data_IF_390286824838
#
_entry.id   IF_390286824838
#
_cell.length_a   1.000
_cell.length_b   1.000
_cell.length_c   1.000
_cell.angle_alpha   90.00
_cell.angle_beta   90.00
_cell.angle_gamma   90.00
#
_symmetry.space_group_name_H-M   'P 1'
#
loop_
_entity.id
_entity.type
_entity.pdbx_description
1 polymer ?
#
# COMPACT_ATOMS: atom_id res chain seq x y z
N UNK A 1 35.94 -10.00 12.83
CA UNK A 1 35.71 -9.27 14.18
C UNK A 1 35.50 -7.86 13.39
N UNK A 2 34.36 -7.66 13.83
CA UNK A 2 33.01 -6.89 14.88
C UNK A 2 33.66 -5.34 15.04
N UNK A 3 32.76 -4.42 14.70
CA UNK A 3 31.26 -4.31 14.95
C UNK A 3 31.09 -2.65 14.12
N UNK A 4 29.57 -2.91 13.49
CA UNK A 4 29.10 -2.22 13.12
C UNK A 4 28.74 -0.77 13.82
N UNK A 5 28.99 0.08 12.86
CA UNK A 5 28.76 1.82 13.93
C UNK A 5 27.44 1.88 13.13
N UNK A 6 26.54 2.25 14.02
CA UNK A 6 25.17 2.59 14.06
C UNK A 6 25.20 4.21 13.34
N UNK A 7 24.45 4.59 12.30
CA UNK A 7 23.84 5.65 11.91
C UNK A 7 23.72 6.61 12.90
N UNK A 8 24.40 7.57 12.95
CA UNK A 8 23.72 8.83 14.17
C UNK A 8 22.71 9.68 13.15
N UNK A 9 21.92 9.75 13.14
CA UNK A 9 20.99 10.59 12.32
C UNK A 9 20.99 11.85 12.66
N UNK A 10 21.23 12.99 11.25
CA UNK A 10 21.54 13.98 11.29
C UNK A 10 20.57 15.28 11.74
N UNK A 11 20.52 15.44 12.63
CA UNK A 11 19.20 16.37 12.69
C UNK A 11 19.67 18.05 13.37
N UNK A 12 21.79 17.69 13.13
CA UNK A 12 21.80 19.43 13.92
C UNK A 12 22.51 20.40 12.63
N UNK A 13 22.06 20.26 11.33
CA UNK A 13 23.10 20.41 10.45
C UNK A 13 21.73 21.93 9.48
N UNK A 14 20.18 21.40 9.86
CA UNK A 14 19.67 22.58 9.35
C UNK A 14 19.55 24.36 10.14
N UNK A 15 20.29 24.51 10.85
CA UNK A 15 19.84 25.33 11.95
C UNK A 15 20.96 26.28 11.73
N UNK A 16 22.06 26.15 10.93
CA UNK A 16 23.59 26.94 10.66
C UNK A 16 23.65 27.62 9.52
N UNK A 17 22.52 27.93 8.86
CA UNK A 17 22.36 28.64 7.95
C UNK A 17 21.30 29.84 7.44
N UNK A 18 21.12 30.55 8.52
CA UNK A 18 20.11 31.87 8.93
C UNK A 18 21.14 33.03 9.58
N UNK A 19 21.64 34.01 8.81
CA UNK A 19 22.54 34.84 9.59
C UNK A 19 21.73 35.69 10.15
N UNK A 20 20.58 35.60 11.22
CA UNK A 20 19.85 36.26 12.14
C UNK A 20 18.98 35.63 13.38
N UNK A 21 19.57 34.58 13.46
CA UNK A 21 18.87 33.80 14.93
C UNK A 21 19.15 34.27 15.90
N UNK A 22 18.62 35.64 16.91
CA UNK A 22 19.40 35.74 17.96
C UNK A 22 19.16 34.37 18.87
N UNK A 23 20.15 34.02 19.89
CA UNK A 23 20.40 33.37 21.03
C UNK A 23 18.67 33.38 21.75
N UNK A 24 18.21 32.21 21.70
CA UNK A 24 16.91 32.18 22.43
C UNK A 24 17.44 32.18 23.96
N UNK A 25 16.16 33.49 24.89
CA UNK A 25 16.54 33.74 26.50
C UNK A 25 16.02 32.49 26.79
N UNK A 26 15.33 31.55 26.81
CA UNK A 26 14.94 30.57 27.06
C UNK A 26 15.87 29.51 28.01
N UNK A 27 17.55 29.42 27.67
CA UNK A 27 18.36 28.41 27.99
C UNK A 27 18.88 29.06 29.32
N UNK A 28 18.20 28.66 30.36
CA UNK A 28 18.26 29.53 31.31
C UNK A 28 19.41 29.03 32.46
N UNK A 29 20.15 30.38 32.68
CA UNK A 29 21.07 30.26 33.91
C UNK A 29 21.17 29.50 34.82
N UNK A 30 22.02 28.68 35.37
CA UNK A 30 21.99 28.16 37.18
C UNK A 30 21.16 28.42 37.96
N UNK A 31 20.08 27.09 37.90
CA UNK A 31 18.89 27.29 38.77
C UNK A 31 17.68 27.41 38.63
N UNK A 32 16.88 26.35 38.25
CA UNK A 32 16.09 25.18 38.63
C UNK A 32 16.23 23.69 37.46
N UNK A 33 16.94 22.92 38.54
CA UNK A 33 17.03 21.76 37.53
C UNK A 33 15.92 20.87 38.00
N UNK A 34 15.06 21.13 39.19
CA UNK A 34 13.82 20.31 39.86
C UNK A 34 12.43 21.04 38.36
N UNK A 35 12.41 22.52 37.74
CA UNK A 35 11.76 23.06 37.33
C UNK A 35 11.59 22.45 36.11
N UNK A 36 12.49 22.01 35.81
CA UNK A 36 13.55 21.49 34.41
C UNK A 36 12.61 20.05 34.07
N UNK A 37 13.28 19.41 35.29
CA UNK A 37 12.62 17.79 35.72
C UNK A 37 10.90 17.91 35.50
N UNK A 38 10.35 18.94 36.50
CA UNK A 38 8.92 19.14 36.54
C UNK A 38 8.48 19.43 34.96
N UNK A 39 9.37 20.01 33.95
CA UNK A 39 8.60 20.40 32.72
C UNK A 39 8.86 18.72 31.72
N UNK A 40 9.59 18.40 32.26
CA UNK A 40 10.14 16.83 31.59
C UNK A 40 9.26 15.91 31.93
N UNK A 41 8.83 15.98 33.06
CA UNK A 41 8.15 15.13 33.04
C UNK A 41 6.40 15.39 32.93
N UNK A 42 5.84 16.61 33.07
CA UNK A 42 4.88 17.27 32.37
C UNK A 42 4.54 16.89 30.95
N UNK A 43 6.30 17.11 29.54
CA UNK A 43 6.00 16.51 28.68
C UNK A 43 6.15 15.33 28.61
N UNK A 44 6.68 14.36 29.80
CA UNK A 44 6.19 12.79 29.03
C UNK A 44 5.06 12.24 29.57
N UNK A 45 4.47 13.25 30.48
CA UNK A 45 2.68 13.20 31.08
C UNK A 45 1.82 13.29 30.03
N UNK A 46 2.02 14.11 28.60
CA UNK A 46 1.30 14.72 28.03
C UNK A 46 1.78 14.21 26.64
N UNK A 47 3.01 13.07 26.43
CA UNK A 47 3.10 12.63 25.40
C UNK A 47 2.94 10.62 25.66
N UNK A 48 2.53 10.41 26.87
CA UNK A 48 2.34 9.45 27.52
C UNK A 48 0.25 9.21 26.70
N UNK A 49 -0.38 10.08 27.00
CA UNK A 49 -1.42 10.12 26.88
C UNK A 49 -1.48 10.73 24.58
N UNK A 50 -0.66 11.11 24.30
CA UNK A 50 -0.14 11.09 22.80
C UNK A 50 -0.24 9.88 22.58
N UNK A 51 0.88 8.65 23.32
CA UNK A 51 1.22 7.35 22.78
C UNK A 51 0.50 6.44 22.98
N UNK A 52 -0.70 6.86 23.96
CA UNK A 52 -2.00 6.10 24.25
C UNK A 52 -2.91 6.32 23.61
N UNK A 53 -3.37 7.68 23.21
CA UNK A 53 -4.09 8.06 22.70
C UNK A 53 -4.12 7.46 21.20
N UNK A 54 -2.63 7.36 20.35
CA UNK A 54 -2.31 6.58 19.21
C UNK A 54 -1.97 4.92 19.18
N UNK A 55 -2.83 4.23 20.79
CA UNK A 55 -2.37 2.81 20.89
C UNK A 55 -4.10 2.60 20.88
N UNK A 56 -4.85 3.41 21.75
CA UNK A 56 -6.17 3.29 21.33
C UNK A 56 -6.75 3.74 20.16
N UNK A 57 -6.27 4.65 19.25
CA UNK A 57 -6.92 5.01 17.78
C UNK A 57 -6.27 3.78 17.25
N UNK A 58 -5.15 3.31 17.52
CA UNK A 58 -4.43 1.83 16.39
C UNK A 58 -5.20 0.25 16.79
N UNK A 59 -5.38 0.42 17.83
CA UNK A 59 -6.50 -0.72 18.84
C UNK A 59 -7.61 -0.47 17.78
N UNK A 60 -8.75 0.56 17.86
CA UNK A 60 -10.08 1.01 17.48
C UNK A 60 -9.96 0.78 15.49
N UNK A 61 -8.98 1.08 15.11
CA UNK A 61 -8.82 0.93 13.85
C UNK A 61 -8.20 -0.73 13.45
N UNK A 62 -7.86 -1.26 14.19
CA UNK A 62 -8.04 -2.84 14.12
C UNK A 62 -8.86 -3.74 14.31
N UNK A 63 -9.79 -3.32 15.44
CA UNK A 63 -11.41 -3.74 15.57
C UNK A 63 -12.28 -3.38 14.73
N UNK A 64 -12.19 -2.20 14.66
CA UNK A 64 -12.82 -2.12 12.87
C UNK A 64 -12.17 -2.61 11.74
N UNK A 65 -11.33 -3.34 11.56
CA UNK A 65 -10.74 -4.00 10.84
C UNK A 65 -11.17 -5.54 10.59
N UNK A 66 -11.03 -5.92 12.31
CA UNK A 66 -11.75 -7.12 11.91
C UNK A 66 -12.73 -7.49 11.92
N UNK A 67 -13.94 -6.67 12.30
CA UNK A 67 -15.62 -6.68 11.81
C UNK A 67 -15.49 -6.46 10.27
N UNK A 68 -15.04 -5.49 9.88
CA UNK A 68 -15.24 -5.30 8.21
C UNK A 68 -14.65 -6.73 7.53
N UNK A 69 -13.43 -7.19 8.05
CA UNK A 69 -13.52 -9.16 7.49
C UNK A 69 -14.53 -9.61 7.64
N UNK A 70 -14.83 -10.10 8.96
CA UNK A 70 -15.81 -11.14 9.49
C UNK A 70 -17.03 -10.94 8.54
N UNK A 71 -17.79 -8.99 8.69
CA UNK A 71 -18.49 -8.66 7.53
C UNK A 71 -18.40 -9.29 6.07
N UNK A 72 -17.19 -9.29 5.38
CA UNK A 72 -16.84 -9.62 3.95
C UNK A 72 -16.94 -11.44 3.90
N UNK A 73 -16.40 -11.99 5.03
CA UNK A 73 -16.44 -13.47 5.09
C UNK A 73 -18.08 -13.43 4.88
N UNK A 74 -18.63 -13.15 5.87
CA UNK A 74 -20.14 -13.87 6.25
C UNK A 74 -20.86 -13.66 4.81
N UNK A 75 -20.52 -12.61 4.04
CA UNK A 75 -21.35 -12.14 2.38
C UNK A 75 -20.82 -12.86 1.48
N UNK A 76 -19.75 -13.43 1.91
CA UNK A 76 -19.02 -14.23 0.44
C UNK A 76 -19.39 -15.37 0.85
N UNK A 77 -19.95 -16.08 2.16
CA UNK A 77 -20.17 -16.97 2.18
C UNK A 77 -21.80 -17.50 1.92
N UNK A 78 -22.38 -16.48 1.60
CA UNK A 78 -23.79 -16.36 1.25
C UNK A 78 -24.01 -15.67 -0.24
N UNK A 79 -22.63 -14.91 -0.80
CA UNK A 79 -23.01 -14.77 -2.13
C UNK A 79 -21.32 -14.47 -2.75
N UNK A 80 -20.79 -15.77 -3.10
CA UNK A 80 -19.70 -15.65 -3.45
C UNK A 80 -19.17 -15.26 -4.87
N UNK A 81 -20.03 -14.95 -5.68
CA UNK A 81 -19.85 -14.24 -7.10
C UNK A 81 -19.70 -13.13 -7.10
N UNK A 82 -19.15 -11.93 -6.04
CA UNK A 82 -18.92 -10.77 -5.57
C UNK A 82 -17.30 -11.17 -5.76
N UNK A 83 -17.06 -10.24 -7.42
CA UNK A 83 -15.73 -10.02 -7.24
C UNK A 83 -14.90 -9.04 -7.05
N UNK A 84 -15.66 -8.01 -6.28
CA UNK A 84 -15.88 -6.37 -5.64
C UNK A 84 -14.95 -6.94 -4.28
N UNK A 85 -16.22 -8.11 -3.76
CA UNK A 85 -16.24 -8.35 -2.12
C UNK A 85 -14.61 -8.98 -2.00
N UNK A 86 -14.32 -9.94 -2.90
CA UNK A 86 -13.06 -10.72 -2.93
C UNK A 86 -11.59 -10.28 -2.79
N UNK A 87 -11.68 -9.45 -4.24
CA UNK A 87 -10.72 -7.68 -3.98
C UNK A 87 -10.28 -6.84 -2.44
N UNK A 88 -11.34 -6.88 -2.59
CA UNK A 88 -11.64 -5.94 -0.91
C UNK A 88 -11.10 -6.89 0.24
N UNK A 89 -11.98 -8.49 0.76
CA UNK A 89 -11.14 -9.03 1.35
C UNK A 89 -9.29 -9.37 1.31
N UNK A 90 -9.20 -9.45 -0.17
CA UNK A 90 -7.77 -9.23 -0.26
C UNK A 90 -7.03 -8.80 0.42
N UNK A 91 -6.64 -7.13 -0.11
CA UNK A 91 -6.43 -6.04 0.50
C UNK A 91 -6.69 -5.94 1.92
N UNK A 92 -7.91 -6.37 2.97
CA UNK A 92 -7.62 -6.35 4.31
C UNK A 92 -6.65 -7.09 4.75
N UNK A 93 -6.50 -8.40 4.20
CA UNK A 93 -6.01 -9.77 4.43
C UNK A 93 -4.52 -9.21 4.29
N UNK A 94 -3.91 -8.45 3.54
CA UNK A 94 -2.63 -8.35 2.57
C UNK A 94 -1.10 -7.87 3.43
N UNK A 95 -1.43 -7.09 4.62
CA UNK A 95 -0.64 -7.11 5.83
C UNK A 95 -0.21 -7.98 6.56
N UNK A 96 -1.86 -8.68 7.29
CA UNK A 96 -1.38 -9.83 8.33
C UNK A 96 -1.50 -11.08 7.58
N UNK A 97 -2.36 -11.37 6.28
CA UNK A 97 -2.39 -12.71 5.83
C UNK A 97 -2.38 -12.92 3.94
N UNK A 98 -0.59 -12.47 3.81
CA UNK A 98 -0.82 -12.66 2.58
C UNK A 98 -1.40 -14.22 1.67
N UNK A 99 -0.79 -14.75 1.82
CA UNK A 99 -0.87 -16.13 1.91
C UNK A 99 -2.63 -16.25 1.43
N UNK A 100 -2.98 -15.76 2.44
CA UNK A 100 -4.94 -15.56 2.33
C UNK A 100 -5.22 -14.91 1.59
N UNK A 101 -4.60 -13.74 1.15
CA UNK A 101 -4.99 -12.14 0.35
C UNK A 101 -4.83 -13.26 -0.83
N UNK A 102 -3.59 -13.74 -1.24
CA UNK A 102 -3.48 -14.18 -2.70
C UNK A 102 -4.80 -15.42 -3.10
N UNK A 103 -4.42 -15.67 -2.02
CA UNK A 103 -6.03 -16.71 -2.35
C UNK A 103 -7.70 -16.38 -2.50
N UNK A 104 -8.02 -14.89 -1.83
CA UNK A 104 -8.70 -13.73 -2.36
C UNK A 104 -8.91 -13.11 -3.75
N UNK A 105 -7.28 -12.91 -3.85
CA UNK A 105 -7.16 -12.12 -4.88
C UNK A 105 -7.20 -12.99 -5.98
N UNK A 106 -7.30 -14.65 -5.99
CA UNK A 106 -7.38 -15.77 -7.30
C UNK A 106 -9.05 -15.70 -7.47
N UNK A 107 -9.60 -15.55 -6.44
CA UNK A 107 -10.97 -15.61 -6.29
C UNK A 107 -12.07 -14.59 -7.01
N UNK A 108 -11.37 -13.38 -6.67
CA UNK A 108 -12.06 -12.30 -7.23
C UNK A 108 -11.78 -12.20 -8.88
N UNK A 109 -10.08 -12.74 -9.54
CA UNK A 109 -10.08 -12.79 -10.64
C UNK A 109 -11.16 -13.93 -11.15
N UNK A 110 -10.88 -15.41 -10.45
CA UNK A 110 -12.23 -16.82 -10.77
C UNK A 110 -13.47 -16.37 -11.40
N UNK A 111 -14.04 -15.57 -9.88
CA UNK A 111 -15.54 -15.18 -10.38
C UNK A 111 -15.36 -13.94 -11.63
N UNK A 112 -15.29 -13.54 -12.15
CA UNK A 112 -14.90 -12.72 -12.97
C UNK A 112 -13.87 -12.10 -13.78
N UNK A 113 -12.95 -12.81 -15.25
CA UNK A 113 -11.91 -12.46 -15.14
C UNK A 113 -12.01 -10.45 -15.67
N UNK A 114 -13.23 -10.31 -16.59
CA UNK A 114 -13.60 -8.69 -16.92
C UNK A 114 -14.22 -8.25 -16.34
N UNK A 115 -14.18 -7.32 -15.30
CA UNK A 115 -14.77 -6.68 -13.99
C UNK A 115 -14.41 -5.19 -14.37
N UNK A 116 -14.61 -4.39 -15.33
CA UNK A 116 -13.89 -3.22 -15.32
C UNK A 116 -13.72 -2.54 -13.86
N UNK A 117 -14.65 -2.42 -12.98
CA UNK A 117 -14.92 -1.61 -11.56
C UNK A 117 -13.42 -1.98 -10.78
N UNK A 118 -13.00 -3.29 -11.16
CA UNK A 118 -11.63 -3.60 -10.15
C UNK A 118 -10.68 -4.15 -11.05
N UNK A 119 -10.55 -4.16 -12.20
CA UNK A 119 -9.56 -4.32 -13.20
C UNK A 119 -8.34 -3.72 -12.69
N UNK A 120 -8.44 -2.60 -12.78
CA UNK A 120 -6.97 -1.56 -12.08
C UNK A 120 -6.89 -2.17 -11.19
N UNK A 121 -7.73 -2.00 -9.90
CA UNK A 121 -7.12 -2.50 -8.25
C UNK A 121 -6.69 -4.02 -8.38
N UNK A 122 -7.37 -5.41 -9.07
CA UNK A 122 -6.62 -6.12 -9.71
C UNK A 122 -5.47 -6.30 -9.55
N UNK A 123 -4.80 -5.69 -10.73
CA UNK A 123 -3.69 -5.41 -11.13
C UNK A 123 -2.66 -4.99 -10.30
N UNK A 124 -2.68 -4.10 -9.69
CA UNK A 124 -2.19 -3.21 -8.38
C UNK A 124 -2.27 -4.14 -7.76
N UNK A 125 -2.93 -5.38 -7.16
CA UNK A 125 -2.61 -5.97 -5.92
C UNK A 125 -2.03 -6.91 -6.45
N UNK A 126 -2.47 -7.75 -7.48
CA UNK A 126 -1.09 -8.84 -8.05
C UNK A 126 -0.01 -8.58 -8.14
N UNK A 127 0.49 -7.27 -8.64
CA UNK A 127 1.94 -6.86 -8.21
C UNK A 127 2.80 -7.05 -7.40
N UNK A 128 1.88 -6.30 -6.47
CA UNK A 128 1.80 -6.65 -4.97
C UNK A 128 2.34 -8.03 -4.27
N UNK A 129 1.57 -9.00 -4.51
CA UNK A 129 1.85 -10.30 -4.26
C UNK A 129 2.53 -10.75 -5.16
N UNK A 130 3.19 -10.20 -6.59
CA UNK A 130 3.86 -11.28 -7.59
C UNK A 130 5.02 -12.20 -6.94
N UNK A 131 5.47 -11.70 -5.50
CA UNK A 131 6.88 -12.16 -5.02
C UNK A 131 6.12 -13.94 -4.84
N UNK A 132 4.75 -13.49 -4.22
CA UNK A 132 4.44 -14.97 -3.54
C UNK A 132 3.73 -15.85 -4.84
N UNK A 133 3.89 -15.77 -5.72
CA UNK A 133 3.00 -16.36 -6.91
C UNK A 133 3.81 -17.40 -7.59
N UNK A 134 3.43 -18.32 -7.94
CA UNK A 134 3.80 -19.51 -8.62
C UNK A 134 3.11 -19.34 -10.24
N UNK A 135 3.92 -20.44 -11.05
CA UNK A 135 3.93 -19.67 -12.16
C UNK A 135 1.96 -19.69 -13.06
N UNK A 136 1.23 -20.57 -12.20
CA UNK A 136 0.14 -20.50 -13.14
C UNK A 136 -0.67 -19.20 -12.31
N UNK A 137 0.07 -18.20 -11.39
CA UNK A 137 -0.68 -17.05 -10.79
C UNK A 137 0.10 -16.03 -11.46
N UNK A 138 1.55 -16.03 -12.09
CA UNK A 138 2.01 -15.39 -12.89
C UNK A 138 1.01 -14.91 -14.06
N UNK A 139 0.76 -16.61 -14.73
CA UNK A 139 0.09 -16.30 -15.87
C UNK A 139 -1.48 -15.88 -15.75
N UNK A 140 -2.26 -15.79 -14.51
CA UNK A 140 -2.98 -15.12 -14.00
C UNK A 140 -2.94 -13.74 -14.23
N UNK A 141 -2.22 -13.14 -13.87
CA UNK A 141 -1.87 -12.02 -13.50
C UNK A 141 -0.95 -11.42 -14.67
N UNK A 142 -0.34 -12.00 -15.81
CA UNK A 142 -0.44 -11.53 -17.29
C UNK A 142 -1.28 -11.40 -17.42
N UNK A 143 -2.36 -12.19 -17.64
CA UNK A 143 -3.30 -12.22 -18.90
C UNK A 143 -4.42 -10.91 -17.84
N UNK A 144 -4.77 -10.91 -16.35
CA UNK A 144 -5.00 -9.51 -15.86
C UNK A 144 -4.16 -8.04 -16.30
N UNK A 145 -3.16 -8.08 -16.49
CA UNK A 145 -2.71 -7.15 -17.37
C UNK A 145 -2.86 -6.91 -18.71
N UNK A 146 -2.67 -8.18 -19.10
CA UNK A 146 -2.99 -7.40 -20.73
C UNK A 146 -4.42 -7.46 -21.14
N UNK A 147 -5.10 -7.84 -20.32
CA UNK A 147 -6.75 -7.77 -20.21
C UNK A 147 -7.37 -6.16 -20.13
N UNK A 148 -6.63 -5.63 -18.77
CA UNK A 148 -7.00 -4.15 -18.28
C UNK A 148 -6.05 -3.39 -19.28
N UNK A 149 -4.63 -3.83 -20.21
CA UNK A 149 -4.01 -2.74 -20.91
C UNK A 149 -4.87 -2.64 -22.17
N UNK A 150 -5.58 -3.65 -22.40
CA UNK A 150 -6.71 -3.18 -23.84
C UNK A 150 -7.83 -2.77 -23.40
N UNK A 151 -8.07 -3.17 -22.23
CA UNK A 151 -9.44 -2.20 -22.01
C UNK A 151 -9.41 -1.21 -21.61
N UNK A 152 -8.62 -0.73 -20.55
CA UNK A 152 -8.29 0.21 -19.99
C UNK A 152 -6.80 0.86 -19.93
N UNK A 153 -6.00 1.69 -20.94
CA UNK A 153 -4.62 1.23 -21.18
C UNK A 153 -4.35 2.51 -20.20
N UNK A 154 -4.98 3.75 -19.67
CA UNK A 154 -5.20 4.89 -19.28
C UNK A 154 -5.19 4.29 -17.41
N UNK A 155 -5.88 3.21 -17.14
CA UNK A 155 -6.07 3.28 -16.00
C UNK A 155 -4.48 1.95 -15.98
N UNK A 156 -4.36 1.37 -16.55
CA UNK A 156 -3.18 0.49 -16.53
C UNK A 156 -1.94 1.05 -16.29
N UNK A 157 -1.68 2.61 -17.42
CA UNK A 157 -0.48 3.61 -16.89
C UNK A 157 -0.66 3.87 -15.29
N UNK A 158 -2.00 4.56 -14.99
CA UNK A 158 -2.01 5.36 -13.68
C UNK A 158 -0.96 4.07 -12.92
N UNK A 159 -1.74 2.78 -12.76
CA UNK A 159 -1.22 1.91 -11.55
C UNK A 159 0.22 1.83 -11.51
N UNK A 160 0.68 1.82 -13.13
CA UNK A 160 2.46 1.97 -13.33
C UNK A 160 3.09 2.59 -13.06
N UNK A 161 2.50 3.69 -12.81
CA UNK A 161 3.20 5.36 -12.47
C UNK A 161 3.35 5.37 -11.03
N UNK A 162 3.10 4.01 -10.12
CA UNK A 162 2.69 4.67 -8.74
C UNK A 162 4.21 3.70 -8.45
N UNK A 163 5.13 4.87 -7.61
CA UNK A 163 6.38 4.49 -6.99
C UNK A 163 6.89 3.05 -6.41
N UNK A 164 5.75 2.56 -6.06
CA UNK A 164 5.33 1.20 -5.82
C UNK A 164 5.36 0.24 -6.97
N UNK A 165 5.06 -0.06 -7.73
CA UNK A 165 5.23 -0.84 -9.08
C UNK A 165 6.15 -0.03 -9.74
N UNK A 166 6.78 0.89 -9.75
CA UNK A 166 8.34 0.79 -10.46
C UNK A 166 9.01 -0.59 -10.60
N UNK A 167 9.25 -1.39 -9.72
CA UNK A 167 10.25 -2.63 -9.92
C UNK A 167 9.75 -3.86 -10.96
N UNK A 168 8.32 -3.52 -11.36
CA UNK A 168 7.85 -4.67 -12.15
C UNK A 168 6.99 -4.20 -13.33
N UNK A 169 8.10 -2.80 -13.67
CA UNK A 169 8.37 -2.59 -15.35
C UNK A 169 8.87 -3.04 -16.41
N UNK A 170 9.66 -4.25 -15.69
CA UNK A 170 9.98 -5.67 -16.74
C UNK A 170 9.03 -6.35 -17.18
N UNK A 171 8.36 -6.82 -16.21
CA UNK A 171 7.02 -7.52 -16.74
C UNK A 171 5.91 -6.79 -17.20
N UNK A 172 5.59 -6.21 -16.65
CA UNK A 172 4.76 -4.74 -17.49
C UNK A 172 5.58 -4.97 -19.59
N UNK A 173 6.38 -4.50 -19.76
CA UNK A 173 7.21 -4.43 -21.09
C UNK A 173 6.57 -6.55 -21.62
N UNK A 174 7.26 -7.08 -21.04
CA UNK A 174 6.91 -8.63 -21.08
C UNK A 174 5.54 -8.89 -21.94
N UNK A 175 4.81 -8.52 -20.63
CA UNK A 175 3.06 -8.82 -21.56
C UNK A 175 2.79 -7.47 -22.69
N UNK A 176 3.38 -6.42 -22.76
CA UNK A 176 3.39 -5.53 -24.12
C UNK A 176 3.73 -5.98 -25.13
N UNK A 177 5.11 -6.43 -24.72
CA UNK A 177 5.79 -7.35 -26.14
C UNK A 177 4.87 -8.60 -26.55
N UNK A 178 4.08 -9.24 -25.72
CA UNK A 178 3.44 -10.65 -26.15
C UNK A 178 2.51 -9.96 -26.34
N UNK A 179 2.03 -8.87 -27.05
CA UNK A 179 0.40 -8.69 -27.49
C UNK A 179 -0.16 -9.21 -28.52
N UNK A 180 -0.92 -10.08 -29.03
CA UNK A 180 -1.46 -10.52 -30.36
C UNK A 180 -1.98 -9.47 -31.22
N UNK A 181 -1.66 -9.73 -32.49
CA UNK A 181 -2.54 -8.87 -33.33
C UNK A 181 -3.97 -9.02 -33.26
N UNK A 182 -4.53 -9.52 -32.77
CA UNK A 182 -5.86 -9.78 -32.36
C UNK A 182 -5.77 -8.60 -30.88
N UNK A 183 -5.37 -8.39 -30.01
CA UNK A 183 -5.49 -7.85 -28.66
C UNK A 183 -5.32 -6.29 -29.52
N UNK A 184 -4.36 -6.05 -30.63
CA UNK A 184 -3.89 -4.84 -30.60
C UNK A 184 -5.10 -3.93 -31.73
N UNK A 185 -6.18 -5.34 -32.54
CA UNK A 185 -7.22 -4.79 -33.20
C UNK A 185 -7.84 -4.66 -32.15
N UNK A 186 -8.51 -5.24 -31.27
CA UNK A 186 -9.79 -4.89 -29.98
C UNK A 186 -9.06 -3.93 -29.08
N UNK A 187 -7.73 -3.33 -28.79
CA UNK A 187 -7.60 -2.02 -28.29
C UNK A 187 -7.92 -0.93 -29.39
N UNK A 188 -7.80 -1.07 -30.65
CA UNK A 188 -7.67 0.78 -31.83
C UNK A 188 -8.99 0.66 -31.95
N UNK A 189 -9.98 -0.78 -31.64
CA UNK A 189 -11.49 -0.81 -32.24
C UNK A 189 -11.95 0.07 -30.98
N UNK A 190 -11.49 -0.22 -29.31
CA UNK A 190 -12.46 0.17 -28.36
C UNK A 190 -11.90 1.93 -28.03
N UNK A 191 -10.65 1.75 -28.61
CA UNK A 191 -10.25 3.42 -28.06
C UNK A 191 -9.90 4.41 -29.43
N UNK A 192 -9.28 3.58 -30.37
CA UNK A 192 -9.60 4.96 -31.94
C UNK A 192 -10.85 5.59 -32.76
N UNK A 193 -12.05 5.03 -32.34
CA UNK A 193 -13.18 5.63 -32.31
C UNK A 193 -13.64 6.20 -32.00
N UNK A 194 -13.02 6.88 -30.78
CA UNK A 194 -13.65 7.93 -29.60
C UNK A 194 -12.65 9.10 -29.88
#
# INVERSE_FOLDING_TARGET
MGALAAPRLVAGTLFALAPNVRENPFLTRDGDEEESVRRLEQSQRWSRWGDAGAAQAKAADLAKRADTRSMLEATLAGSPLRPDLWLKLAQDRLAAAPDQALAAWRLSVFTSRVYPPVMAPRLDLGLRLKQRMDDADLDLLRDQMRLTFVLMPAHTTYVLAKPENAPHRQFYQSVVNALSPTDIDHMVRIHALH
#
